data_IF_647294496509
#
_entry.id   IF_647294496509
#
_cell.length_a   1.000
_cell.length_b   1.000
_cell.length_c   1.000
_cell.angle_alpha   90.00
_cell.angle_beta   90.00
_cell.angle_gamma   90.00
#
_symmetry.space_group_name_H-M   'P 1'
#
loop_
_entity.id
_entity.type
_entity.pdbx_description
1 polymer ?
#
# COMPACT_ATOMS: atom_id res chain seq x y z
N UNK A 1 14.62 -1.65 -9.84
CA UNK A 1 16.23 -2.26 -9.13
C UNK A 1 15.75 -2.56 -7.70
N UNK A 2 17.17 -2.95 -7.08
CA UNK A 2 16.89 -2.34 -5.31
C UNK A 2 18.03 -1.71 -4.88
N UNK A 3 18.33 -1.09 -4.46
CA UNK A 3 19.21 -0.02 -3.79
C UNK A 3 20.58 -0.95 -3.22
N UNK A 4 21.24 0.04 -3.79
CA UNK A 4 23.24 -1.16 -3.32
C UNK A 4 23.25 -0.24 -2.06
N UNK A 5 24.22 -1.33 -1.17
CA UNK A 5 24.32 -1.46 -0.17
C UNK A 5 25.06 -0.42 0.44
N UNK A 6 25.78 0.30 -0.70
CA UNK A 6 26.27 1.79 -0.58
C UNK A 6 25.59 3.03 0.11
N UNK A 7 24.97 2.84 -1.14
CA UNK A 7 23.70 4.08 -1.25
C UNK A 7 22.95 3.91 0.10
N UNK A 8 22.84 2.65 0.56
CA UNK A 8 21.45 2.33 2.10
C UNK A 8 22.84 2.91 2.97
N UNK A 9 23.92 2.31 3.26
CA UNK A 9 24.62 3.25 4.19
C UNK A 9 24.90 4.68 3.88
N UNK A 10 24.77 5.18 3.15
CA UNK A 10 25.06 6.81 3.36
C UNK A 10 23.56 7.37 3.61
N UNK A 11 22.71 7.17 2.95
CA UNK A 11 21.48 7.23 3.61
C UNK A 11 21.03 7.51 5.19
N UNK A 12 21.70 6.32 5.75
CA UNK A 12 21.66 5.78 7.16
C UNK A 12 22.47 6.57 8.07
N UNK A 13 23.48 7.08 7.50
CA UNK A 13 24.56 7.73 7.66
C UNK A 13 24.44 9.45 7.75
N UNK A 14 23.26 9.81 6.77
CA UNK A 14 22.38 11.26 7.22
C UNK A 14 22.00 11.32 8.38
N UNK A 15 21.50 10.47 9.28
CA UNK A 15 20.52 10.67 10.24
C UNK A 15 19.54 11.40 10.14
N UNK A 16 18.73 10.79 9.26
CA UNK A 16 17.37 11.22 8.92
C UNK A 16 15.86 11.42 10.16
N UNK A 17 15.67 12.73 10.12
CA UNK A 17 14.34 12.58 11.01
C UNK A 17 13.29 11.20 10.94
N UNK A 18 13.02 10.86 9.52
CA UNK A 18 12.19 9.78 9.48
C UNK A 18 13.58 8.49 9.35
N UNK A 19 13.18 7.39 9.91
CA UNK A 19 14.05 5.96 8.91
C UNK A 19 13.12 5.66 7.71
N UNK A 20 13.98 5.56 6.91
CA UNK A 20 13.37 5.28 5.00
C UNK A 20 12.80 3.53 5.80
N UNK A 21 11.96 3.48 4.96
CA UNK A 21 11.35 1.65 5.31
C UNK A 21 10.99 0.78 4.03
N UNK A 22 10.66 2.19 3.03
CA UNK A 22 9.75 2.02 2.18
C UNK A 22 10.01 3.01 0.92
N UNK A 23 11.66 2.63 0.24
CA UNK A 23 11.85 3.95 -0.42
C UNK A 23 11.06 4.62 -1.59
N UNK A 24 10.06 3.77 -2.27
CA UNK A 24 9.31 3.93 -2.96
C UNK A 24 8.64 5.17 -2.78
N UNK A 25 7.56 4.53 -1.17
CA UNK A 25 7.00 5.67 -0.71
C UNK A 25 7.54 6.79 -0.12
N UNK A 26 8.36 6.54 0.66
CA UNK A 26 8.87 7.56 1.74
C UNK A 26 9.58 8.51 1.05
N UNK A 27 10.47 8.44 -0.28
CA UNK A 27 10.61 9.31 -1.22
C UNK A 27 9.93 9.86 -2.43
N UNK A 28 8.47 9.33 -2.15
CA UNK A 28 7.08 10.17 -3.25
C UNK A 28 7.02 11.66 -2.89
N UNK A 29 7.41 11.84 -1.47
CA UNK A 29 6.48 12.90 -1.27
C UNK A 29 7.58 14.33 -1.54
N UNK A 30 8.82 13.87 -1.40
CA UNK A 30 10.15 14.77 -1.74
C UNK A 30 10.35 15.31 -0.32
N UNK A 31 10.16 15.61 0.89
CA UNK A 31 10.40 15.68 2.04
C UNK A 31 11.58 15.44 2.83
N UNK A 32 11.89 13.76 2.39
CA UNK A 32 13.11 13.15 2.90
C UNK A 32 14.25 13.80 1.89
N UNK A 33 14.32 14.00 0.67
CA UNK A 33 14.47 14.46 -0.38
C UNK A 33 15.34 15.84 -0.32
N UNK A 34 14.40 17.15 0.65
CA UNK A 34 14.26 18.34 0.85
C UNK A 34 15.50 17.78 2.31
N UNK A 35 15.48 17.26 3.25
CA UNK A 35 15.80 17.05 4.24
C UNK A 35 17.13 16.41 3.99
N UNK A 36 18.08 15.05 2.95
CA UNK A 36 19.15 14.78 2.58
C UNK A 36 19.71 15.55 1.64
N UNK A 37 19.21 16.59 1.09
CA UNK A 37 19.94 17.63 0.17
C UNK A 37 20.19 19.05 1.35
N UNK A 38 19.99 19.29 2.48
CA UNK A 38 19.67 20.47 3.76
C UNK A 38 20.73 20.13 4.47
N UNK A 39 21.42 18.85 4.18
CA UNK A 39 22.50 17.81 5.26
C UNK A 39 23.92 18.79 4.21
N UNK A 40 23.68 19.01 2.87
CA UNK A 40 24.59 19.53 2.00
C UNK A 40 24.69 20.87 1.89
N UNK A 41 23.22 21.34 1.64
CA UNK A 41 22.80 23.07 1.52
C UNK A 41 21.70 23.61 2.75
N UNK A 42 22.83 23.98 3.57
CA UNK A 42 22.22 24.58 4.48
C UNK A 42 21.26 26.08 4.29
N UNK A 43 21.91 26.50 3.74
CA UNK A 43 21.49 27.68 3.18
C UNK A 43 20.54 28.02 2.16
N UNK A 44 20.21 26.70 1.82
CA UNK A 44 19.58 26.77 0.00
C UNK A 44 18.65 26.15 0.44
N UNK A 45 18.35 24.87 1.10
CA UNK A 45 16.79 24.25 1.39
C UNK A 45 16.17 24.36 2.73
N UNK A 46 15.24 25.28 2.71
CA UNK A 46 14.62 25.96 3.81
C UNK A 46 13.30 24.20 4.49
N UNK A 47 13.55 23.70 4.98
CA UNK A 47 13.20 22.79 5.51
C UNK A 47 11.71 23.14 6.07
N UNK A 48 11.41 23.63 6.63
CA UNK A 48 9.96 24.51 6.87
C UNK A 48 8.86 24.88 6.23
N UNK A 49 9.29 24.80 4.43
CA UNK A 49 8.62 25.13 3.28
C UNK A 49 8.04 23.45 3.49
N UNK A 50 8.62 22.79 3.72
CA UNK A 50 8.16 21.31 2.97
C UNK A 50 7.33 20.46 4.07
N UNK A 51 6.15 20.13 3.74
CA UNK A 51 5.53 19.59 4.25
C UNK A 51 5.02 17.63 3.82
N UNK A 52 5.44 17.41 4.93
CA UNK A 52 5.04 15.42 4.96
C UNK A 52 3.84 15.33 4.49
N UNK A 53 2.36 15.92 4.21
CA UNK A 53 1.44 15.33 4.17
C UNK A 53 1.39 14.65 2.77
N UNK A 54 0.77 13.99 2.78
CA UNK A 54 0.52 12.25 1.90
C UNK A 54 0.03 13.08 0.72
N UNK A 55 -1.04 13.87 0.68
CA UNK A 55 -1.67 14.05 -0.68
C UNK A 55 -0.95 14.49 -2.04
N UNK A 56 -1.68 14.01 -2.84
CA UNK A 56 -0.34 14.44 -4.48
C UNK A 56 -0.21 15.64 -4.51
N UNK A 57 -1.33 16.78 -4.48
CA UNK A 57 -1.02 17.95 -4.25
C UNK A 57 0.31 18.55 -3.31
N UNK A 58 0.26 18.17 -2.56
CA UNK A 58 1.52 18.44 -1.04
C UNK A 58 2.23 18.15 -1.91
N UNK A 59 2.90 16.61 -2.23
CA UNK A 59 3.82 15.88 -3.06
C UNK A 59 3.91 17.11 -4.25
N UNK A 60 3.39 17.70 -5.23
CA UNK A 60 3.52 18.09 -6.36
C UNK A 60 4.15 19.61 -5.99
N UNK A 61 4.04 20.00 -4.77
CA UNK A 61 3.76 21.27 -4.38
C UNK A 61 5.49 21.19 -4.12
N UNK A 62 6.22 20.05 -3.27
CA UNK A 62 7.86 20.08 -2.63
C UNK A 62 8.35 19.45 -3.73
N UNK A 63 8.00 18.72 -4.35
CA UNK A 63 8.95 18.14 -5.70
C UNK A 63 9.15 19.73 -6.70
N UNK A 64 7.74 20.47 -6.55
CA UNK A 64 7.86 21.81 -7.25
C UNK A 64 9.57 22.93 -6.98
N UNK A 65 9.42 22.39 -5.28
CA UNK A 65 10.24 23.31 -4.14
C UNK A 65 11.38 23.34 -5.23
N UNK A 66 11.99 21.53 -5.05
CA UNK A 66 13.37 20.75 -4.95
C UNK A 66 13.62 20.50 -6.30
N UNK A 67 12.46 21.28 -7.77
CA UNK A 67 12.98 21.82 -8.64
C UNK A 67 13.78 22.71 -8.78
N UNK A 68 12.96 23.97 -8.54
CA UNK A 68 13.52 25.47 -8.58
C UNK A 68 15.30 24.92 -7.41
N UNK A 69 15.68 24.47 -5.66
CA UNK A 69 16.32 24.68 -5.77
C UNK A 69 17.41 23.83 -6.55
N UNK A 70 17.24 22.91 -7.10
CA UNK A 70 17.99 21.87 -8.14
C UNK A 70 18.80 22.95 -8.85
N UNK A 71 17.64 23.61 -9.62
CA UNK A 71 18.17 24.88 -10.77
C UNK A 71 19.02 26.09 -10.09
N UNK A 72 18.79 26.30 -8.82
CA UNK A 72 19.72 27.12 -8.40
C UNK A 72 21.27 26.78 -7.93
N UNK A 73 21.44 25.56 -7.64
CA UNK A 73 22.89 25.18 -7.24
C UNK A 73 23.15 24.09 -8.73
N UNK A 74 22.61 24.01 -9.43
CA UNK A 74 23.18 24.00 -10.97
C UNK A 74 22.69 22.76 -11.25
N UNK A 75 22.27 21.49 -10.05
CA UNK A 75 22.19 20.15 -10.58
C UNK A 75 20.52 19.60 -11.08
N UNK A 76 20.35 20.69 -12.05
CA UNK A 76 19.14 20.91 -13.47
C UNK A 76 18.91 19.65 -13.75
N UNK A 77 19.78 19.15 -14.40
CA UNK A 77 19.91 17.54 -15.17
C UNK A 77 19.61 16.41 -14.06
N UNK A 78 19.18 16.48 -12.73
CA UNK A 78 19.04 15.68 -11.90
C UNK A 78 17.59 15.06 -11.83
N UNK A 79 16.84 15.36 -12.15
CA UNK A 79 15.85 15.53 -12.08
C UNK A 79 14.90 16.18 -13.00
N UNK A 80 14.21 15.18 -14.12
CA UNK A 80 13.35 15.71 -15.04
C UNK A 80 11.86 16.31 -14.70
N UNK A 81 10.99 16.68 -15.31
CA UNK A 81 9.71 16.59 -14.91
C UNK A 81 9.05 15.39 -14.59
N UNK A 82 9.30 14.49 -16.50
CA UNK A 82 8.34 13.22 -16.34
C UNK A 82 8.74 12.21 -15.18
N UNK A 83 10.73 12.50 -14.61
CA UNK A 83 11.00 11.28 -13.44
C UNK A 83 10.16 12.07 -12.15
N UNK A 84 9.66 13.23 -12.23
CA UNK A 84 9.44 13.95 -11.15
C UNK A 84 8.14 13.38 -10.57
N UNK A 85 6.94 13.10 -11.84
CA UNK A 85 6.04 12.29 -11.72
C UNK A 85 5.89 10.85 -11.50
N UNK A 86 7.23 10.29 -12.04
CA UNK A 86 7.22 8.93 -12.02
C UNK A 86 7.81 8.39 -10.21
N UNK A 87 8.19 9.37 -9.75
CA UNK A 87 8.83 9.32 -8.57
C UNK A 87 7.23 9.47 -7.30
N UNK A 88 6.36 10.82 -7.75
CA UNK A 88 5.65 11.28 -7.03
C UNK A 88 4.20 10.23 -7.27
N UNK A 89 4.21 8.89 -8.18
CA UNK A 89 3.26 8.28 -8.68
C UNK A 89 4.03 7.02 -7.83
N UNK A 90 4.73 6.60 -7.49
CA UNK A 90 5.50 5.37 -6.66
C UNK A 90 5.82 4.55 -7.62
N UNK A 91 6.63 4.66 -9.00
CA UNK A 91 6.05 3.45 -9.94
C UNK A 91 7.46 2.91 -9.51
N UNK A 92 7.94 1.45 -10.20
CA UNK A 92 8.59 0.45 -9.99
C UNK A 92 9.94 0.94 -10.66
N UNK A 93 10.92 1.84 -9.72
CA UNK A 93 12.45 1.77 -9.95
C UNK A 93 12.77 3.06 -10.01
N UNK A 94 11.77 4.01 -10.67
CA UNK A 94 12.13 5.88 -10.70
C UNK A 94 12.68 6.41 -8.45
N UNK A 95 12.12 6.05 -8.15
CA UNK A 95 12.95 6.45 -6.87
C UNK A 95 13.82 5.66 -6.31
N UNK A 96 14.32 4.92 -6.84
CA UNK A 96 15.61 3.87 -6.91
C UNK A 96 16.48 4.62 -7.52
N UNK A 97 16.52 4.90 -8.85
CA UNK A 97 16.88 5.71 -10.12
C UNK A 97 17.70 7.18 -9.59
N UNK A 98 16.64 7.80 -9.03
CA UNK A 98 16.92 8.91 -8.69
C UNK A 98 18.01 9.18 -7.86
N UNK A 99 17.51 8.33 -6.39
CA UNK A 99 18.04 8.42 -5.03
C UNK A 99 19.86 7.83 -5.52
N UNK A 100 19.93 6.80 -6.70
CA UNK A 100 21.73 6.28 -7.22
C UNK A 100 22.08 7.69 -7.84
N UNK A 101 20.85 9.02 -8.66
CA UNK A 101 21.52 10.00 -9.06
C UNK A 101 21.95 10.91 -7.92
N UNK A 102 21.79 11.27 -6.82
CA UNK A 102 21.60 11.83 -5.67
C UNK A 102 22.63 11.76 -4.70
N UNK A 103 22.50 10.25 -5.20
CA UNK A 103 24.04 9.82 -4.11
C UNK A 103 25.05 9.80 -4.93
N UNK A 104 25.37 10.11 -6.49
CA UNK A 104 26.57 10.60 -7.36
C UNK A 104 27.01 11.87 -7.16
N UNK A 105 25.78 12.52 -7.16
CA UNK A 105 25.53 14.46 -7.28
C UNK A 105 26.32 14.85 -6.37
N UNK A 106 25.83 14.16 -4.87
CA UNK A 106 25.95 14.63 -3.41
C UNK A 106 27.27 14.11 -2.74
N UNK A 107 27.89 12.89 -3.74
CA UNK A 107 29.47 12.41 -2.87
C UNK A 107 30.59 12.44 -3.65
N UNK A 108 30.18 12.83 -5.01
CA UNK A 108 31.33 12.82 -6.26
C UNK A 108 32.13 11.12 -6.19
N UNK A 109 30.64 10.09 -6.05
CA UNK A 109 31.16 8.75 -5.94
C UNK A 109 30.39 8.62 -6.80
N UNK A 110 30.70 7.19 -7.96
CA UNK A 110 30.07 5.97 -8.63
C UNK A 110 29.11 5.05 -8.34
N UNK A 111 28.26 5.24 -8.46
CA UNK A 111 27.67 4.07 -7.76
C UNK A 111 28.04 2.35 -8.41
N UNK A 112 28.39 1.72 -7.03
CA UNK A 112 29.15 0.73 -7.39
C UNK A 112 28.32 -0.33 -7.79
N UNK A 113 27.12 -0.44 -8.86
CA UNK A 113 26.21 -1.34 -9.67
C UNK A 113 26.69 -2.80 -9.48
N UNK A 114 27.03 -3.44 -8.46
CA UNK A 114 27.50 -5.12 -8.15
C UNK A 114 26.02 -5.53 -9.04
N UNK A 115 26.12 -5.39 -10.31
CA UNK A 115 25.57 -6.45 -11.18
C UNK A 115 25.60 -8.17 -10.62
N UNK A 116 24.25 -8.41 -9.83
CA UNK A 116 24.10 -9.69 -9.67
C UNK A 116 24.67 -10.73 -10.48
N UNK A 117 25.54 -11.78 -10.14
CA UNK A 117 26.06 -12.34 -11.76
C UNK A 117 24.46 -13.13 -11.94
N UNK A 118 24.54 -12.76 -13.56
CA UNK A 118 23.67 -13.69 -14.32
C UNK A 118 23.49 -15.19 -14.24
N UNK A 119 22.89 -15.19 -13.03
CA UNK A 119 23.05 -17.19 -12.97
C UNK A 119 22.69 -17.97 -14.22
N UNK A 120 23.92 -18.59 -14.80
CA UNK A 120 23.54 -19.01 -16.28
C UNK A 120 22.86 -20.51 -15.73
N UNK A 121 22.27 -20.99 -14.03
CA UNK A 121 21.65 -21.65 -14.31
C UNK A 121 20.30 -21.89 -15.51
N UNK A 122 20.25 -22.64 -16.27
CA UNK A 122 18.80 -22.91 -16.65
C UNK A 122 17.65 -22.74 -15.95
N UNK A 123 16.27 -22.18 -15.71
CA UNK A 123 15.59 -21.99 -14.73
C UNK A 123 14.85 -23.08 -15.18
N UNK A 124 14.44 -24.25 -14.02
CA UNK A 124 14.21 -25.68 -14.49
C UNK A 124 12.13 -25.32 -14.88
N UNK A 125 11.90 -26.27 -15.55
CA UNK A 125 10.64 -26.02 -16.72
C UNK A 125 9.51 -26.04 -16.09
N UNK A 126 9.51 -26.08 -14.11
CA UNK A 126 8.38 -26.35 -13.14
C UNK A 126 8.89 -24.91 -12.39
N UNK A 127 10.13 -23.96 -12.89
CA UNK A 127 10.11 -22.71 -11.93
C UNK A 127 10.36 -21.18 -13.14
N UNK A 128 9.65 -21.60 -13.88
CA UNK A 128 9.16 -20.74 -15.04
C UNK A 128 7.94 -19.82 -14.37
N UNK A 129 7.80 -18.46 -15.11
CA UNK A 129 6.92 -18.54 -14.83
C UNK A 129 5.78 -18.92 -15.91
N UNK A 130 4.21 -19.11 -15.30
CA UNK A 130 3.36 -19.63 -16.29
C UNK A 130 2.31 -18.26 -16.82
N UNK A 131 0.96 -18.68 -17.50
CA UNK A 131 0.71 -17.94 -18.69
C UNK A 131 -0.47 -16.78 -17.16
N UNK A 132 -0.55 -17.58 -15.88
CA UNK A 132 -1.07 -16.88 -14.82
C UNK A 132 -0.71 -15.56 -14.41
N UNK A 133 0.40 -16.12 -14.26
CA UNK A 133 1.64 -15.33 -13.51
C UNK A 133 2.32 -14.03 -14.61
N UNK A 134 2.19 -14.34 -15.81
CA UNK A 134 2.37 -13.66 -17.04
C UNK A 134 1.21 -12.46 -17.51
N UNK A 135 0.17 -12.98 -17.01
CA UNK A 135 -1.34 -12.20 -17.41
C UNK A 135 -1.17 -10.92 -16.36
N UNK A 136 -1.15 -11.75 -14.84
CA UNK A 136 -1.04 -11.06 -13.85
C UNK A 136 -0.28 -10.13 -13.55
N UNK A 137 1.22 -10.46 -14.09
CA UNK A 137 2.18 -9.22 -14.01
C UNK A 137 1.83 -8.29 -15.42
N UNK A 138 1.62 -8.34 -16.42
CA UNK A 138 1.42 -7.59 -17.64
C UNK A 138 0.22 -6.69 -16.93
N UNK A 139 -0.90 -7.12 -16.76
CA UNK A 139 -1.98 -6.69 -16.13
C UNK A 139 -1.37 -5.26 -15.20
N UNK A 140 -0.63 -5.91 -13.87
CA UNK A 140 -0.36 -4.79 -13.23
C UNK A 140 0.43 -3.76 -13.36
N UNK A 141 1.18 -3.89 -14.52
CA UNK A 141 1.87 -3.11 -15.03
C UNK A 141 1.85 -1.59 -16.06
N UNK A 142 0.30 -1.74 -16.39
CA UNK A 142 -0.48 -0.85 -16.55
C UNK A 142 -1.27 0.05 -15.69
N UNK A 143 -0.59 1.14 -15.33
CA UNK A 143 -1.18 2.38 -14.05
C UNK A 143 -1.91 3.39 -15.26
N UNK A 144 -2.94 4.27 -15.02
CA UNK A 144 -3.67 5.09 -15.43
C UNK A 144 -5.07 4.55 -16.39
N UNK A 145 -5.32 5.93 -16.71
CA UNK A 145 -6.51 5.70 -17.53
C UNK A 145 -5.88 5.02 -18.62
N UNK A 146 -6.04 3.70 -18.86
CA UNK A 146 -5.23 3.76 -20.24
C UNK A 146 -6.90 2.52 -20.45
N UNK A 147 -6.93 2.64 -22.16
CA UNK A 147 -8.37 2.03 -22.81
C UNK A 147 -7.72 0.68 -22.40
N UNK A 148 -9.32 -0.21 -22.28
CA UNK A 148 -8.96 -1.53 -22.22
C UNK A 148 -8.92 -2.44 -23.19
N UNK A 149 -8.73 -2.14 -24.59
CA UNK A 149 -7.96 -2.50 -26.07
C UNK A 149 -6.51 -2.93 -25.55
N UNK A 150 -5.90 -1.55 -24.95
CA UNK A 150 -4.81 -1.29 -24.82
C UNK A 150 -4.09 -2.56 -23.77
N UNK A 151 -4.95 -2.87 -22.82
CA UNK A 151 -4.89 -3.62 -21.91
C UNK A 151 -4.91 -5.17 -22.50
N UNK A 152 -5.98 -5.23 -23.22
CA UNK A 152 -6.06 -6.58 -24.26
C UNK A 152 -4.74 -7.01 -25.09
N UNK A 153 -4.44 -6.00 -25.61
CA UNK A 153 -3.47 -6.23 -26.68
C UNK A 153 -1.87 -6.56 -25.90
N UNK A 154 -1.61 -5.97 -24.81
CA UNK A 154 -0.61 -6.18 -24.22
C UNK A 154 -0.57 -7.80 -23.38
N UNK A 155 -1.78 -7.89 -23.13
CA UNK A 155 -1.98 -8.93 -21.91
C UNK A 155 -1.81 -10.67 -23.06
N UNK A 156 -2.56 -9.63 -24.47
CA UNK A 156 -2.10 -11.14 -25.71
C UNK A 156 -1.31 -11.18 -25.84
N UNK A 157 0.07 -10.61 -26.12
CA UNK A 157 1.28 -10.34 -26.31
C UNK A 157 2.16 -10.58 -25.91
N UNK A 158 2.03 -10.58 -24.41
CA UNK A 158 2.62 -11.38 -23.86
C UNK A 158 2.27 -13.14 -23.28
N UNK A 159 1.34 -13.46 -23.75
CA UNK A 159 1.12 -14.93 -23.69
C UNK A 159 1.45 -15.64 -25.12
N UNK A 160 1.43 -15.00 -26.33
CA UNK A 160 2.23 -15.37 -27.93
C UNK A 160 3.79 -15.50 -26.90
N UNK A 161 4.10 -14.61 -26.93
CA UNK A 161 5.43 -14.60 -26.27
C UNK A 161 5.75 -15.88 -25.34
N UNK A 162 5.22 -16.21 -24.32
CA UNK A 162 4.92 -17.31 -23.53
C UNK A 162 4.64 -18.63 -23.96
N UNK A 163 3.93 -19.08 -25.18
CA UNK A 163 3.54 -20.05 -26.21
C UNK A 163 4.92 -20.34 -27.51
N UNK A 164 5.47 -19.00 -27.66
CA UNK A 164 6.63 -18.94 -28.65
C UNK A 164 7.49 -20.12 -27.60
N UNK A 165 8.32 -19.07 -26.30
CA UNK A 165 9.09 -19.77 -26.04
C UNK A 165 8.61 -21.66 -24.97
N UNK A 166 7.51 -21.97 -25.11
CA UNK A 166 7.59 -22.82 -24.96
C UNK A 166 7.36 -24.12 -26.40
N UNK A 167 7.46 -24.00 -27.31
CA UNK A 167 7.38 -23.92 -28.72
C UNK A 167 9.08 -24.48 -29.15
N UNK A 168 9.54 -23.11 -28.62
CA UNK A 168 11.19 -23.72 -28.85
C UNK A 168 12.06 -24.54 -28.20
N UNK A 169 11.46 -24.41 -26.67
CA UNK A 169 11.66 -25.72 -25.97
C UNK A 169 11.61 -26.85 -26.09
N UNK A 170 10.12 -27.06 -26.35
CA UNK A 170 9.65 -28.27 -26.81
C UNK A 170 11.17 -28.19 -28.26
N UNK A 171 11.09 -27.83 -29.21
CA UNK A 171 12.11 -28.17 -30.59
C UNK A 171 13.75 -28.99 -30.15
N UNK A 172 13.66 -27.74 -28.89
CA UNK A 172 15.03 -28.43 -28.36
C UNK A 172 15.26 -29.49 -28.08
N UNK A 173 14.32 -29.90 -27.12
CA UNK A 173 14.63 -31.37 -26.27
C UNK A 173 13.69 -32.26 -26.55
N UNK A 174 12.99 -32.99 -28.26
CA UNK A 174 12.44 -33.61 -28.91
C UNK A 174 11.86 -34.77 -28.05
N UNK A 175 13.28 -36.01 -27.19
CA UNK A 175 13.27 -36.90 -26.81
C UNK A 175 11.92 -37.08 -25.53
N UNK A 176 12.31 -35.48 -24.52
CA UNK A 176 11.21 -35.38 -23.67
C UNK A 176 10.27 -35.06 -23.64
N UNK A 177 9.59 -34.58 -25.23
CA UNK A 177 8.23 -34.34 -25.51
C UNK A 177 7.65 -35.44 -26.27
N UNK A 178 8.07 -36.18 -26.46
CA UNK A 178 7.93 -37.40 -27.69
C UNK A 178 7.36 -38.53 -26.84
N UNK A 179 7.23 -39.01 -25.94
CA UNK A 179 7.29 -40.01 -24.85
C UNK A 179 6.22 -39.84 -24.29
N UNK A 180 5.38 -38.56 -24.71
CA UNK A 180 3.77 -38.76 -23.60
C UNK A 180 3.11 -40.28 -24.80
N UNK A 181 3.90 -41.02 -25.34
CA UNK A 181 3.14 -41.86 -25.61
C UNK A 181 3.30 -43.13 -25.08
N UNK A 182 4.45 -43.50 -23.64
CA UNK A 182 4.33 -44.60 -22.88
C UNK A 182 4.51 -44.04 -21.70
N UNK A 183 4.47 -43.17 -21.30
CA UNK A 183 4.18 -42.79 -19.69
C UNK A 183 2.70 -43.00 -18.48
N UNK A 184 2.65 -44.35 -18.92
CA UNK A 184 1.31 -44.61 -18.37
C UNK A 184 1.70 -44.32 -16.97
N UNK A 185 2.42 -43.21 -16.18
CA UNK A 185 1.89 -43.30 -14.69
C UNK A 185 0.67 -43.14 -14.52
N UNK A 186 0.32 -44.06 -13.44
CA UNK A 186 -0.90 -44.18 -13.05
C UNK A 186 -1.29 -43.51 -11.91
N UNK A 187 -1.56 -42.02 -12.21
CA UNK A 187 -2.48 -41.24 -12.13
C UNK A 187 -3.89 -41.70 -12.11
N UNK A 188 -4.49 -42.24 -10.70
CA UNK A 188 -5.54 -42.15 -10.00
C UNK A 188 -7.18 -41.50 -11.05
N UNK A 189 -7.70 -42.25 -11.56
CA UNK A 189 -8.47 -41.07 -12.52
C UNK A 189 -9.32 -40.62 -11.71
N UNK A 190 -9.04 -39.12 -12.31
CA UNK A 190 -9.84 -37.84 -11.54
C UNK A 190 -10.88 -38.93 -10.88
N UNK A 191 -11.19 -38.47 -9.34
CA UNK A 191 -12.39 -39.19 -8.67
C UNK A 191 -13.69 -38.44 -9.57
N UNK A 192 -14.43 -39.19 -10.24
CA UNK A 192 -15.77 -38.29 -10.67
C UNK A 192 -16.57 -38.16 -9.40
N UNK A 193 -16.25 -36.84 -8.93
CA UNK A 193 -17.17 -36.09 -8.32
C UNK A 193 -18.82 -36.16 -9.03
N UNK A 194 -19.77 -37.47 -9.09
CA UNK A 194 -20.65 -37.56 -9.18
C UNK A 194 -21.89 -36.14 -8.90
N UNK A 195 -22.43 -35.61 -10.02
CA UNK A 195 -23.05 -34.48 -9.60
C UNK A 195 -24.52 -34.55 -8.93
N UNK A 196 -23.91 -35.07 -7.72
CA UNK A 196 -24.76 -35.13 -6.13
C UNK A 196 -25.33 -33.78 -5.88
N UNK A 197 -26.20 -33.46 -6.74
CA UNK A 197 -27.40 -31.73 -5.63
C UNK A 197 -26.70 -31.40 -4.44
N UNK A 198 -26.06 -29.94 -4.27
CA UNK A 198 -25.72 -29.63 -3.10
C UNK A 198 -26.69 -29.96 -1.75
N UNK A 199 -26.31 -31.23 -1.60
CA UNK A 199 -26.70 -31.26 -0.10
C UNK A 199 -26.54 -30.33 0.89
N UNK A 200 -27.50 -29.41 1.87
CA UNK A 200 -27.16 -28.67 2.77
C UNK A 200 -26.32 -29.31 3.87
N UNK A 201 -25.02 -28.75 4.31
CA UNK A 201 -25.15 -29.44 5.34
C UNK A 201 -26.01 -29.40 6.64
N UNK A 202 -26.29 -30.82 6.78
CA UNK A 202 -27.23 -30.39 7.88
C UNK A 202 -26.45 -30.69 9.25
N UNK A 203 -26.32 -29.26 9.96
CA UNK A 203 -25.73 -28.65 11.07
C UNK A 203 -26.68 -29.49 12.30
N UNK A 204 -25.52 -30.65 12.74
CA UNK A 204 -26.10 -31.40 13.89
C UNK A 204 -25.76 -30.76 15.39
N UNK A 205 -26.91 -29.57 15.35
CA UNK A 205 -26.62 -28.79 16.83
C UNK A 205 -26.76 -29.47 17.98
N UNK A 206 -25.60 -30.22 18.74
CA UNK A 206 -25.64 -30.69 20.19
C UNK A 206 -26.47 -29.42 21.12
N UNK A 207 -27.26 -30.21 21.24
CA UNK A 207 -28.05 -29.70 22.37
C UNK A 207 -27.44 -28.67 23.56
N UNK A 208 -27.19 -27.43 24.19
CA UNK A 208 -26.39 -27.46 25.13
C UNK A 208 -27.52 -27.46 26.38
N UNK A 209 -27.91 -28.48 27.58
CA UNK A 209 -28.49 -28.86 28.32
C UNK A 209 -28.28 -27.69 29.58
N UNK A 210 -28.96 -26.43 29.00
CA UNK A 210 -28.43 -25.35 30.06
C UNK A 210 -29.88 -25.74 31.36
N UNK A 211 -29.03 -25.85 32.56
CA UNK A 211 -29.70 -26.05 33.62
C UNK A 211 -30.66 -25.02 33.83
N UNK A 212 -31.52 -24.80 34.33
CA UNK A 212 -33.00 -23.55 34.11
C UNK A 212 -32.08 -23.31 35.79
N UNK A 213 -32.29 -21.86 35.64
CA UNK A 213 -32.00 -21.09 37.50
C UNK A 213 -33.29 -21.13 37.30
N UNK A 214 -34.01 -21.20 38.30
CA UNK A 214 -35.58 -20.88 38.64
C UNK A 214 -35.32 -19.39 39.22
N UNK A 215 -35.85 -18.26 38.34
CA UNK A 215 -36.30 -16.92 38.39
C UNK A 215 -37.56 -16.63 39.45
N UNK A 216 -37.42 -17.05 40.13
CA UNK A 216 -38.35 -17.07 41.58
C UNK A 216 -38.10 -15.25 42.25
N UNK A 217 -38.17 -13.91 41.33
CA UNK A 217 -37.78 -13.30 42.09
C UNK A 217 -38.61 -11.69 41.50
N UNK A 218 -39.75 -11.92 40.67
CA UNK A 218 -40.61 -11.50 40.28
C UNK A 218 -41.84 -11.06 41.93
N UNK A 219 -41.88 -11.16 42.62
CA UNK A 219 -42.42 -11.37 43.87
C UNK A 219 -41.95 -10.79 45.13
N UNK A 220 -41.06 -9.58 44.95
CA UNK A 220 -40.45 -9.28 46.38
C UNK A 220 -40.36 -7.45 46.61
N UNK A 221 -41.04 -6.65 45.99
CA UNK A 221 -40.87 -5.19 46.21
C UNK A 221 -42.02 -4.36 46.31
N UNK A 222 -43.11 -4.80 47.15
CA UNK A 222 -44.45 -3.54 47.07
C UNK A 222 -45.77 -4.83 47.95
N UNK A 223 -45.49 -4.79 49.32
CA UNK A 223 -46.57 -4.89 50.37
C UNK A 223 -45.63 -4.29 51.83
N UNK A 224 -46.17 -3.57 52.76
CA UNK A 224 -46.37 -3.82 53.82
C UNK A 224 -44.98 -2.52 54.62
N UNK A 225 -44.91 -1.68 54.66
CA UNK A 225 -44.02 -0.82 56.25
C UNK A 225 -45.05 -1.44 56.98
N UNK A 226 -44.66 -1.43 58.60
CA UNK A 226 -44.86 -0.41 59.36
C UNK A 226 -43.67 -0.30 60.23
N UNK A 227 -42.87 0.81 60.43
CA UNK A 227 -42.27 1.99 62.40
C UNK A 227 -40.93 1.43 61.93
N UNK A 228 -40.13 2.00 62.95
CA UNK A 228 -38.65 1.47 63.31
C UNK A 228 -37.67 2.59 63.16
N UNK A 229 -37.60 3.83 63.36
CA UNK A 229 -36.93 4.46 64.47
C UNK A 229 -35.00 4.92 63.76
N UNK A 230 -34.90 5.78 64.02
CA UNK A 230 -33.45 6.15 64.69
C UNK A 230 -31.86 5.31 63.60
N UNK A 231 -30.99 6.22 62.63
CA UNK A 231 -30.56 7.79 63.45
C UNK A 231 -29.64 8.38 61.79
N UNK A 232 -28.79 9.36 61.83
CA UNK A 232 -28.25 10.10 61.14
C UNK A 232 -26.68 9.95 60.64
N UNK A 233 -26.29 10.32 59.51
CA UNK A 233 -25.17 11.25 58.73
C UNK A 233 -25.38 11.03 57.44
N UNK A 234 -25.74 12.27 56.31
CA UNK A 234 -24.39 12.92 56.58
C UNK A 234 -23.98 13.21 54.85
N UNK A 235 -23.85 14.10 53.43
CA UNK A 235 -24.65 14.91 53.78
C UNK A 235 -24.64 15.66 52.16
N UNK A 236 -24.74 16.93 52.05
CA UNK A 236 -24.66 17.90 50.83
C UNK A 236 -25.24 16.80 49.37
N UNK A 237 -26.99 16.90 49.18
CA UNK A 237 -27.34 17.65 47.98
C UNK A 237 -26.93 19.30 47.78
N UNK A 238 -28.05 19.85 46.38
CA UNK A 238 -28.27 19.07 45.20
C UNK A 238 -28.24 20.18 44.35
N UNK A 239 -29.10 19.54 43.03
CA UNK A 239 -29.20 20.40 42.19
C UNK A 239 -28.19 20.80 40.79
N UNK A 240 -28.72 20.45 39.50
CA UNK A 240 -30.15 20.75 38.67
C UNK A 240 -29.86 22.46 38.02
N UNK A 241 -30.23 22.60 36.50
CA UNK A 241 -31.37 22.53 36.18
C UNK A 241 -31.82 22.81 34.96
N UNK A 242 -32.74 22.27 33.99
CA UNK A 242 -32.84 22.39 32.73
C UNK A 242 -33.78 23.45 31.64
N UNK A 243 -33.77 23.93 30.88
CA UNK A 243 -34.49 24.12 29.91
C UNK A 243 -34.65 25.83 29.48
N UNK A 244 -34.98 26.04 28.24
CA UNK A 244 -35.46 27.33 27.72
C UNK A 244 -35.51 28.91 27.89
N UNK A 245 -35.80 29.55 26.83
CA UNK A 245 -36.57 29.72 25.75
C UNK A 245 -36.98 31.51 25.63
N UNK A 246 -37.16 31.86 24.18
CA UNK A 246 -36.99 31.55 23.18
C UNK A 246 -37.26 33.13 22.40
N UNK A 247 -37.24 33.35 21.11
CA UNK A 247 -37.10 34.44 19.81
C UNK A 247 -36.55 35.63 19.97
N UNK A 248 -36.10 36.28 18.91
CA UNK A 248 -36.57 36.21 17.93
C UNK A 248 -36.08 37.52 16.88
N UNK A 249 -36.37 37.95 15.77
CA UNK A 249 -36.54 38.70 15.46
C UNK A 249 -35.88 39.49 14.43
N UNK A 250 -35.40 39.52 12.96
CA UNK A 250 -34.46 40.61 11.94
C UNK A 250 -35.23 41.37 12.05
N UNK A 251 -35.78 42.40 11.21
CA UNK A 251 -34.53 42.38 10.04
C UNK A 251 -34.34 44.27 8.80
N UNK A 252 -33.90 44.02 8.13
CA UNK A 252 -33.86 44.79 7.42
C UNK A 252 -32.65 46.18 6.98
N UNK A 253 -31.34 46.00 6.20
CA UNK A 253 -31.45 46.81 5.08
C UNK A 253 -31.70 47.84 4.64
N UNK A 254 -30.62 48.89 4.19
CA UNK A 254 -30.16 48.97 3.04
C UNK A 254 -29.04 50.10 2.49
N UNK A 255 -28.44 49.20 1.76
CA UNK A 255 -27.74 50.09 0.23
C UNK A 255 -27.14 51.58 0.40
N UNK A 256 -26.03 51.51 -0.23
CA UNK A 256 -24.91 52.77 -0.38
C UNK A 256 -23.89 52.53 -1.40
N UNK A 257 -23.84 52.89 -2.44
CA UNK A 257 -22.79 52.83 -3.52
C UNK A 257 -21.97 54.00 -3.77
N UNK A 258 -20.62 53.46 -4.19
CA UNK A 258 -20.21 54.21 -5.03
C UNK A 258 -18.79 53.55 -5.79
#
# INVERSE_FOLDING_TARGET
>A
MPISREVLRWIQSLDLAYSVKNVKRDFSNGFLVAEIFSRYYDKDVQMHSFDNGTAVRVKRDNWAQLQKFFRKVGLAGLCTADETQRIIYCEDGAAVEFINKAYEALTNRKVQVVQKPVSTHRVPAFAKDNASSLVRTAASRIHGDADQRSVQHTVLEKLDEHERSLQEERSLDPERFSNASQVKRARGSPKQVAAKRPEIPTVTVKEIRVKQVDRSMAQLRSAVNPAGSVGPSGGASPASRTMASADGSAPTVPSGRS
#
